data_IF_739556576659
#
_entry.id   IF_739556576659
#
_cell.length_a   1.000
_cell.length_b   1.000
_cell.length_c   1.000
_cell.angle_alpha   90.00
_cell.angle_beta   90.00
_cell.angle_gamma   90.00
#
_symmetry.space_group_name_H-M   'P 1'
#
loop_
_entity.id
_entity.type
_entity.pdbx_description
1 polymer ?
#
# COMPACT_ATOMS: atom_id res chain seq x y z
N UNK A 1 -4.35 12.66 1.17
CA UNK A 1 -4.02 11.40 2.42
C UNK A 1 -3.02 10.90 2.50
N UNK A 2 -2.21 10.12 4.16
CA UNK A 2 -0.96 9.41 4.10
C UNK A 2 -1.50 8.51 5.20
N UNK A 3 -1.44 7.20 4.98
CA UNK A 3 -1.43 6.12 6.38
C UNK A 3 -0.20 5.46 6.26
N UNK A 4 0.62 5.54 7.85
CA UNK A 4 1.47 4.66 8.12
C UNK A 4 1.68 3.64 9.13
N UNK A 5 2.11 2.66 9.54
CA UNK A 5 2.22 1.86 10.48
C UNK A 5 3.31 1.20 11.06
N UNK A 6 4.31 1.63 10.52
CA UNK A 6 5.68 1.28 11.04
C UNK A 6 6.54 0.29 9.95
N UNK A 7 5.50 -0.49 9.15
CA UNK A 7 6.07 -1.51 8.25
C UNK A 7 5.52 -0.67 6.55
N UNK A 8 4.64 -0.28 6.54
CA UNK A 8 4.00 0.62 5.21
C UNK A 8 3.66 1.75 5.09
N UNK A 9 3.93 2.65 4.04
CA UNK A 9 3.45 3.72 3.88
C UNK A 9 1.86 3.44 2.84
N UNK A 10 1.11 4.42 2.69
CA UNK A 10 0.07 4.78 1.44
C UNK A 10 -0.10 6.05 1.74
N UNK A 11 0.47 6.63 0.67
CA UNK A 11 -0.50 8.32 -0.21
C UNK A 11 -0.82 8.17 -1.65
N UNK A 12 -1.67 8.98 -1.03
CA UNK A 12 -2.96 9.37 -2.06
C UNK A 12 -2.77 10.50 -2.35
N UNK A 13 -2.82 11.26 -3.52
CA UNK A 13 -3.56 12.64 -3.81
C UNK A 13 -4.98 12.71 -4.91
N UNK A 14 -5.59 13.35 -4.26
CA UNK A 14 -6.62 13.57 -5.20
C UNK A 14 -7.41 15.10 -5.28
N UNK A 15 -7.57 15.82 -6.49
CA UNK A 15 -8.32 16.55 -6.64
C UNK A 15 -9.47 17.33 -5.89
N UNK A 16 -9.73 18.34 -4.87
CA UNK A 16 -10.49 19.09 -4.19
C UNK A 16 -11.57 19.78 -5.03
N UNK A 17 -12.83 19.41 -5.27
CA UNK A 17 -13.57 20.54 -6.56
C UNK A 17 -14.01 21.92 -5.32
N UNK A 18 -14.27 21.84 -4.20
CA UNK A 18 -13.78 23.19 -3.17
C UNK A 18 -13.30 23.07 -2.07
N UNK A 19 -12.38 24.36 -1.42
CA UNK A 19 -12.30 24.77 -0.42
C UNK A 19 -12.62 25.61 0.22
N UNK A 20 -13.21 25.74 1.14
CA UNK A 20 -13.79 26.55 1.72
C UNK A 20 -12.63 26.72 2.98
N UNK A 21 -11.89 28.61 3.59
CA UNK A 21 -11.24 28.82 4.58
C UNK A 21 -10.04 28.39 4.59
N UNK A 22 -9.62 27.73 3.48
CA UNK A 22 -7.83 27.64 3.42
C UNK A 22 -7.59 25.74 3.29
N UNK A 23 -6.62 25.85 3.44
CA UNK A 23 -5.48 24.47 3.56
C UNK A 23 -5.70 24.60 4.96
N UNK A 24 -5.56 23.23 5.37
CA UNK A 24 -6.33 22.55 6.61
C UNK A 24 -5.30 21.35 6.68
N UNK A 25 -4.87 20.57 7.67
CA UNK A 25 -3.99 19.40 8.09
C UNK A 25 -5.00 18.78 9.14
N UNK A 26 -4.91 18.05 9.23
CA UNK A 26 -5.77 16.78 10.56
C UNK A 26 -4.91 15.68 10.43
N UNK A 27 -5.03 14.98 12.19
CA UNK A 27 -4.68 13.03 12.10
C UNK A 27 -5.81 12.84 12.70
N UNK A 28 -6.57 12.00 11.76
CA UNK A 28 -7.73 11.18 12.03
C UNK A 28 -7.34 9.39 11.83
N UNK A 29 -8.42 9.09 13.12
CA UNK A 29 -8.17 7.58 13.78
C UNK A 29 -8.45 7.02 12.93
N UNK A 30 -7.30 5.76 12.12
CA UNK A 30 -7.76 5.16 11.21
C UNK A 30 -9.25 4.45 11.34
N UNK A 31 -9.88 3.79 12.29
CA UNK A 31 -10.88 3.26 12.90
C UNK A 31 -12.31 4.56 12.34
N UNK A 32 -12.09 5.74 12.47
CA UNK A 32 -13.16 6.51 12.17
C UNK A 32 -12.72 6.61 10.60
N UNK A 33 -11.84 6.86 9.37
CA UNK A 33 -12.34 6.65 8.03
C UNK A 33 -12.35 5.12 8.14
N UNK A 34 -12.03 4.14 8.75
CA UNK A 34 -12.67 2.80 8.05
C UNK A 34 -14.37 3.29 8.03
N UNK A 35 -15.02 3.58 9.36
CA UNK A 35 -16.43 4.10 9.37
C UNK A 35 -17.17 4.76 7.99
N UNK A 36 -16.17 5.75 7.65
CA UNK A 36 -16.13 6.34 7.10
C UNK A 36 -16.47 6.27 5.41
N UNK A 37 -15.22 4.74 5.54
CA UNK A 37 -15.76 3.92 3.91
C UNK A 37 -16.61 3.50 3.67
N UNK A 38 -17.51 3.09 5.06
CA UNK A 38 -19.05 2.39 5.43
C UNK A 38 -19.82 3.03 5.03
N UNK A 39 -19.83 4.13 5.28
CA UNK A 39 -21.22 4.98 5.03
C UNK A 39 -21.10 5.92 3.29
N UNK A 40 -19.48 5.97 3.15
CA UNK A 40 -19.66 5.88 1.44
C UNK A 40 -20.43 5.16 0.54
N UNK A 41 -21.09 5.46 -0.43
CA UNK A 41 -21.30 4.89 -1.47
C UNK A 41 -21.36 5.03 -2.63
N UNK A 42 -21.17 3.98 -2.84
CA UNK A 42 -20.24 3.62 -4.54
C UNK A 42 -20.74 4.67 -5.54
N UNK A 43 -21.02 6.55 -5.00
CA UNK A 43 -21.96 7.16 -5.98
C UNK A 43 -20.47 8.36 -6.49
N UNK A 44 -21.05 9.46 -7.09
CA UNK A 44 -20.64 10.44 -7.44
C UNK A 44 -21.03 11.59 -6.40
N UNK A 45 -21.74 11.14 -5.64
CA UNK A 45 -22.10 11.87 -4.24
C UNK A 45 -20.85 12.80 -3.30
N UNK A 46 -20.65 14.00 -3.37
CA UNK A 46 -19.65 14.59 -2.91
C UNK A 46 -19.92 14.11 -1.03
N UNK A 47 -18.57 14.21 -0.34
CA UNK A 47 -18.56 13.67 0.37
C UNK A 47 -17.93 15.42 1.60
N UNK A 48 -18.11 16.33 2.21
CA UNK A 48 -17.81 17.21 3.06
C UNK A 48 -17.09 16.88 3.89
N UNK A 49 -15.84 17.24 4.08
CA UNK A 49 -15.03 17.24 5.37
C UNK A 49 -14.92 18.64 6.45
N UNK A 50 -15.59 18.49 7.34
CA UNK A 50 -15.27 19.51 7.97
C UNK A 50 -14.44 19.42 9.11
N UNK A 51 -13.15 20.49 9.38
CA UNK A 51 -12.22 20.55 10.58
C UNK A 51 -12.81 21.39 11.20
N UNK A 52 -13.51 20.60 12.58
CA UNK A 52 -13.19 22.14 14.15
C UNK A 52 -11.95 21.92 14.77
N UNK A 53 -12.39 22.32 16.23
CA UNK A 53 -11.24 22.68 17.00
C UNK A 53 -10.66 21.17 17.41
N UNK A 54 -11.73 20.40 17.71
CA UNK A 54 -10.95 19.04 18.15
C UNK A 54 -11.98 17.66 17.76
N UNK A 55 -12.85 18.07 16.65
CA UNK A 55 -13.56 17.09 15.82
C UNK A 55 -12.89 17.70 14.71
N UNK A 56 -13.63 16.13 13.71
CA UNK A 56 -13.42 16.42 12.23
C UNK A 56 -15.39 15.86 12.27
N UNK A 57 -15.54 16.51 10.65
CA UNK A 57 -16.99 16.00 10.29
C UNK A 57 -16.67 15.53 9.15
N UNK A 58 -17.37 14.46 9.03
CA UNK A 58 -17.41 13.67 7.37
C UNK A 58 -19.29 13.50 7.11
N UNK A 59 -19.59 14.19 6.14
CA UNK A 59 -20.75 14.58 5.49
C UNK A 59 -21.09 14.46 4.20
N UNK A 60 -21.93 12.87 4.29
CA UNK A 60 -21.98 12.83 2.68
C UNK A 60 -24.20 12.21 2.70
N UNK A 61 -24.59 12.59 1.67
CA UNK A 61 -26.01 12.69 2.07
C UNK A 61 -26.77 13.41 3.07
N UNK A 62 -27.39 12.60 3.53
CA UNK A 62 -28.11 12.72 4.82
C UNK A 62 -27.31 12.30 5.95
N UNK A 63 -26.07 11.54 5.64
CA UNK A 63 -25.68 11.10 7.11
C UNK A 63 -24.24 11.65 7.54
N UNK A 64 -24.05 11.73 8.88
CA UNK A 64 -23.10 12.90 9.38
C UNK A 64 -22.10 11.48 10.13
N UNK A 65 -20.85 11.83 10.46
CA UNK A 65 -20.23 10.79 10.66
C UNK A 65 -18.76 11.96 11.64
N UNK A 66 -19.21 11.92 12.92
CA UNK A 66 -17.71 12.98 14.03
C UNK A 66 -16.93 12.20 14.34
N UNK A 67 -15.81 12.19 14.60
CA UNK A 67 -14.78 11.68 15.53
C UNK A 67 -14.07 12.87 15.93
N UNK A 68 -13.35 12.85 17.14
CA UNK A 68 -12.06 13.38 17.74
C UNK A 68 -11.07 13.37 16.99
N UNK A 69 -10.41 14.69 16.57
CA UNK A 69 -9.11 14.46 15.77
C UNK A 69 -7.86 13.70 16.64
N UNK A 70 -6.74 12.92 16.22
CA UNK A 70 -5.62 12.97 17.15
C UNK A 70 -4.84 14.18 17.32
N UNK A 71 -4.57 14.23 18.29
CA UNK A 71 -3.54 15.21 18.71
C UNK A 71 -1.89 15.07 18.49
N UNK A 72 -1.11 15.96 17.91
CA UNK A 72 0.73 15.94 17.92
C UNK A 72 0.37 16.26 16.30
N UNK A 73 1.36 16.26 15.87
CA UNK A 73 2.30 16.26 14.61
C UNK A 73 2.53 15.02 13.97
N UNK A 74 1.73 14.63 12.37
CA UNK A 74 2.01 13.40 11.84
C UNK A 74 3.46 13.65 11.62
N UNK A 75 3.85 12.21 11.74
CA UNK A 75 5.40 12.26 11.32
C UNK A 75 5.54 12.55 9.75
N UNK A 76 7.10 13.30 9.28
CA UNK A 76 7.46 13.39 8.41
C UNK A 76 7.85 12.13 7.22
N UNK A 77 6.99 11.64 6.57
CA UNK A 77 6.66 10.84 6.13
C UNK A 77 8.02 11.11 4.54
N UNK A 78 8.05 12.14 4.21
CA UNK A 78 8.88 12.58 3.04
C UNK A 78 10.38 11.84 2.94
N UNK A 79 10.99 12.34 4.50
CA UNK A 79 11.77 11.91 4.27
C UNK A 79 12.18 10.11 4.24
N UNK A 80 10.89 9.31 4.61
CA UNK A 80 10.92 7.64 5.01
C UNK A 80 11.18 7.04 2.76
N UNK A 81 10.48 8.15 2.31
CA UNK A 81 11.03 7.20 1.19
C UNK A 81 11.73 7.57 0.18
N UNK A 82 12.39 6.58 -0.33
CA UNK A 82 13.45 6.71 -1.03
C UNK A 82 13.57 7.10 -2.13
N UNK A 83 14.32 7.91 -2.57
CA UNK A 83 14.22 8.62 -3.98
C UNK A 83 15.45 7.84 -5.38
N UNK A 84 16.17 6.88 -4.82
CA UNK A 84 17.07 6.27 -5.46
C UNK A 84 16.84 4.62 -5.74
N UNK A 85 16.17 4.61 -6.39
CA UNK A 85 15.46 2.92 -6.77
C UNK A 85 16.14 2.27 -7.88
N UNK A 86 17.53 1.72 -8.22
CA UNK A 86 17.99 1.77 -8.98
C UNK A 86 17.01 0.49 -9.89
N UNK A 87 16.71 -0.33 -9.41
CA UNK A 87 15.57 -1.44 -10.15
C UNK A 87 14.41 -1.29 -10.19
N UNK A 88 13.64 -1.16 -11.71
CA UNK A 88 12.19 -0.77 -11.62
C UNK A 88 11.46 -1.91 -12.57
N UNK A 89 10.29 -2.15 -11.98
CA UNK A 89 9.65 -3.65 -13.17
C UNK A 89 8.16 -2.65 -13.08
N UNK A 90 7.49 -3.41 -13.83
CA UNK A 90 6.06 -3.10 -14.28
C UNK A 90 6.03 -4.81 -13.94
N UNK A 91 4.37 -4.60 -13.44
CA UNK A 91 3.90 -5.65 -12.75
C UNK A 91 2.49 -5.73 -13.34
N UNK A 92 1.45 -6.70 -13.97
CA UNK A 92 0.02 -7.22 -13.81
C UNK A 92 -0.10 -6.85 -12.48
N UNK A 93 -1.30 -6.12 -11.89
CA UNK A 93 -1.58 -5.76 -10.49
C UNK A 93 -2.29 -7.59 -10.31
N UNK A 94 -3.02 -7.92 -10.79
CA UNK A 94 -3.87 -9.16 -11.01
C UNK A 94 -3.08 -10.44 -10.86
N UNK A 95 -2.47 -9.92 -11.72
CA UNK A 95 -1.45 -11.47 -11.81
C UNK A 95 -0.40 -11.71 -10.87
N UNK A 96 0.40 -10.45 -9.80
CA UNK A 96 0.66 -10.55 -9.29
C UNK A 96 0.18 -10.97 -7.93
N UNK A 97 -1.31 -10.57 -7.74
CA UNK A 97 -1.95 -10.91 -6.78
C UNK A 97 -2.37 -12.31 -6.61
N UNK A 98 -2.82 -13.20 -7.68
CA UNK A 98 -3.03 -14.34 -7.94
C UNK A 98 -1.86 -15.34 -7.26
N UNK A 99 -0.78 -14.91 -8.11
CA UNK A 99 0.83 -15.48 -7.44
C UNK A 99 0.71 -15.92 -6.04
N UNK A 100 0.42 -14.60 -5.52
CA UNK A 100 0.64 -14.29 -4.30
C UNK A 100 -0.12 -15.16 -3.55
N UNK A 101 -1.93 -14.94 -3.73
CA UNK A 101 -2.46 -16.08 -2.91
C UNK A 101 -2.52 -17.34 -3.58
N UNK A 102 -1.53 -17.78 -4.42
CA UNK A 102 -1.17 -19.46 -4.42
C UNK A 102 -0.24 -19.81 -3.42
N UNK A 103 0.70 -18.49 -3.19
CA UNK A 103 2.03 -19.28 -2.56
C UNK A 103 1.12 -18.63 -0.95
N UNK A 104 0.04 -18.35 -0.66
CA UNK A 104 -0.01 -17.69 0.44
C UNK A 104 -1.07 -18.92 1.42
N UNK A 105 -1.33 -19.96 0.89
CA UNK A 105 -1.94 -21.19 1.21
C UNK A 105 -1.38 -21.90 2.28
N UNK A 106 0.15 -21.48 2.63
CA UNK A 106 1.32 -22.53 3.46
C UNK A 106 1.45 -21.34 4.46
N UNK A 107 1.11 -19.85 4.26
CA UNK A 107 1.34 -19.04 4.72
C UNK A 107 -0.09 -19.14 6.06
N UNK A 108 0.53 -19.09 7.36
CA UNK A 108 -1.08 -19.22 8.48
C UNK A 108 -0.63 -17.75 8.92
N UNK A 109 -1.65 -16.67 9.41
CA UNK A 109 -1.77 -15.77 10.18
C UNK A 109 -1.08 -15.83 11.41
N UNK A 110 -0.66 -17.03 12.10
CA UNK A 110 0.36 -17.17 13.80
C UNK A 110 1.40 -16.80 13.35
N UNK A 111 1.93 -17.61 11.62
CA UNK A 111 3.50 -18.34 11.50
C UNK A 111 3.93 -17.24 10.88
N UNK A 112 3.29 -15.58 10.06
CA UNK A 112 3.78 -15.19 9.84
C UNK A 112 4.88 -15.08 8.81
N UNK A 113 5.06 -15.91 8.25
CA UNK A 113 6.07 -16.53 7.25
C UNK A 113 6.13 -15.62 5.96
N UNK A 114 7.32 -14.98 5.47
CA UNK A 114 7.53 -14.17 4.63
C UNK A 114 7.09 -14.76 3.34
N UNK A 115 6.69 -14.08 2.41
CA UNK A 115 6.83 -14.14 0.94
C UNK A 115 7.95 -14.05 0.15
N UNK A 116 8.56 -15.05 0.21
CA UNK A 116 10.36 -14.87 -0.78
C UNK A 116 10.30 -14.59 -2.12
N UNK A 117 10.68 -13.31 -2.76
CA UNK A 117 10.45 -13.17 -3.86
C UNK A 117 12.39 -12.97 -4.65
N UNK A 118 12.42 -13.42 -6.23
CA UNK A 118 13.30 -13.36 -6.70
C UNK A 118 13.19 -12.43 -7.91
N UNK A 119 13.68 -11.47 -8.39
CA UNK A 119 13.44 -10.50 -9.41
C UNK A 119 14.03 -10.98 -10.26
N UNK A 120 14.11 -11.47 -11.29
CA UNK A 120 14.74 -11.67 -12.46
C UNK A 120 14.68 -11.02 -13.97
N UNK A 121 14.77 -11.34 -14.99
CA UNK A 121 15.02 -10.24 -16.02
C UNK A 121 13.05 -9.93 -16.15
N UNK A 122 12.31 -11.25 -16.53
CA UNK A 122 11.11 -10.94 -16.87
C UNK A 122 9.92 -11.81 -16.19
N UNK A 123 10.81 -12.22 -15.45
CA UNK A 123 9.37 -12.63 -13.89
C UNK A 123 10.19 -12.53 -12.57
N UNK A 124 9.14 -12.77 -11.82
CA UNK A 124 9.45 -13.37 -10.79
C UNK A 124 9.02 -14.21 -9.55
N UNK A 125 10.07 -15.39 -9.06
CA UNK A 125 9.70 -16.14 -8.73
C UNK A 125 9.43 -16.20 -7.20
N UNK A 126 8.56 -16.31 -7.14
CA UNK A 126 7.32 -16.24 -5.19
C UNK A 126 7.35 -17.92 -4.63
N UNK A 127 7.84 -18.10 -3.59
CA UNK A 127 7.62 -19.23 -2.61
C UNK A 127 7.33 -18.60 -1.08
N UNK A 128 6.93 -19.57 -0.17
CA UNK A 128 6.96 -19.29 1.03
C UNK A 128 6.96 -21.06 1.68
N UNK A 129 7.41 -20.86 2.59
CA UNK A 129 8.00 -22.44 3.25
C UNK A 129 7.49 -22.16 4.66
N UNK A 130 6.56 -23.07 4.91
CA UNK A 130 6.29 -23.26 6.62
C UNK A 130 6.45 -24.53 7.28
N UNK A 131 6.33 -24.65 8.56
CA UNK A 131 5.91 -26.06 8.66
C UNK A 131 4.77 -26.97 8.15
N UNK A 132 3.96 -25.98 7.62
CA UNK A 132 3.03 -27.06 7.22
C UNK A 132 3.10 -27.70 5.84
N UNK A 133 4.43 -27.04 4.94
CA UNK A 133 5.07 -27.10 3.54
C UNK A 133 5.58 -25.73 2.93
N UNK A 134 5.50 -26.64 1.31
CA UNK A 134 6.21 -25.42 0.34
C UNK A 134 5.59 -24.89 -0.62
N UNK A 135 5.06 -23.86 -1.18
CA UNK A 135 4.41 -23.00 -2.15
C UNK A 135 5.37 -22.42 -2.76
N UNK A 136 5.26 -22.43 -4.11
CA UNK A 136 6.08 -21.85 -5.49
C UNK A 136 5.75 -21.07 -6.28
N UNK A 137 5.43 -19.92 -7.08
CA UNK A 137 4.51 -19.90 -8.34
C UNK A 137 6.27 -19.03 -8.99
N UNK A 138 5.38 -18.52 -10.39
CA UNK A 138 6.07 -17.63 -11.32
C UNK A 138 4.93 -16.86 -11.82
N UNK A 139 5.54 -15.30 -11.40
CA UNK A 139 4.48 -13.96 -11.83
C UNK A 139 5.30 -13.49 -13.57
N UNK A 140 4.95 -13.62 -14.16
CA UNK A 140 5.85 -12.60 -15.38
C UNK A 140 5.66 -11.28 -15.06
N UNK A 141 6.44 -10.39 -15.39
CA UNK A 141 6.70 -8.77 -15.23
C UNK A 141 7.52 -8.61 -16.42
N UNK A 142 7.92 -7.05 -16.48
CA UNK A 142 8.52 -6.36 -17.44
C UNK A 142 9.74 -5.12 -17.02
N UNK A 143 10.64 -5.62 -16.88
CA UNK A 143 12.19 -5.60 -16.76
C UNK A 143 12.72 -6.39 -16.19
N UNK A 144 13.76 -5.72 -15.42
CA UNK A 144 15.15 -6.27 -15.46
C UNK A 144 15.51 -6.27 -13.29
N UNK A 145 15.32 -7.48 -12.89
CA UNK A 145 15.13 -7.34 -11.75
C UNK A 145 16.46 -8.09 -10.90
N UNK A 146 17.31 -8.07 -11.65
CA UNK A 146 18.72 -8.36 -11.51
C UNK A 146 19.35 -9.70 -10.41
N UNK A 147 18.04 -10.30 -10.34
CA UNK A 147 18.23 -11.86 -9.31
C UNK A 147 18.02 -11.08 -7.88
N UNK A 148 17.58 -9.86 -7.61
CA UNK A 148 17.41 -9.48 -6.24
C UNK A 148 16.46 -10.34 -5.63
N UNK A 149 17.15 -10.24 -4.79
CA UNK A 149 16.33 -11.38 -3.66
C UNK A 149 15.29 -10.56 -2.18
N UNK A 150 14.05 -10.60 -1.87
CA UNK A 150 13.85 -9.82 -1.20
C UNK A 150 12.43 -10.47 -0.38
N UNK A 151 12.62 -10.78 0.91
CA UNK A 151 11.65 -11.08 1.72
C UNK A 151 10.02 -9.97 1.91
N UNK A 152 8.38 -10.50 1.60
CA UNK A 152 7.81 -9.31 2.37
C UNK A 152 6.71 -10.16 2.75
N UNK A 153 5.97 -9.13 3.68
CA UNK A 153 4.94 -9.58 4.81
C UNK A 153 3.58 -9.97 3.62
N UNK A 154 3.13 -10.80 3.28
CA UNK A 154 2.44 -11.63 2.41
C UNK A 154 0.91 -10.35 2.36
N UNK A 155 0.62 -10.18 3.48
CA UNK A 155 -0.51 -9.26 3.31
C UNK A 155 -0.55 -7.94 3.28
N UNK A 156 0.62 -7.36 3.90
CA UNK A 156 1.10 -5.85 2.98
C UNK A 156 1.54 -5.62 1.87
N UNK A 157 2.20 -6.95 1.09
CA UNK A 157 2.64 -6.87 -0.37
C UNK A 157 1.50 -7.12 -1.05
N UNK A 158 0.36 -7.77 -0.93
CA UNK A 158 -1.02 -8.17 -1.36
C UNK A 158 -1.92 -6.58 -1.18
N UNK A 159 -2.03 -6.24 0.20
CA UNK A 159 -2.84 -4.68 0.22
C UNK A 159 -2.49 -3.84 -0.58
N UNK A 160 -1.04 -3.40 -0.62
CA UNK A 160 -0.69 -2.93 -1.60
C UNK A 160 -1.05 -3.02 -2.99
N UNK A 161 -1.01 -3.87 -3.67
CA UNK A 161 -1.31 -4.44 -5.20
C UNK A 161 -3.30 -3.88 -4.98
N UNK A 162 -4.35 -4.81 -4.25
CA UNK A 162 -5.06 -4.63 -4.22
C UNK A 162 -5.97 -2.76 -4.06
N UNK A 163 -4.98 -2.35 -3.31
CA UNK A 163 -5.84 -0.62 -3.46
C UNK A 163 -4.61 -0.15 -4.57
N UNK A 164 -3.77 -0.78 -5.27
CA UNK A 164 -3.10 0.08 -6.23
C UNK A 164 -4.37 0.61 -7.27
N UNK A 165 -4.83 1.87 -7.68
CA UNK A 165 -5.94 2.29 -9.18
C UNK A 165 -5.22 2.15 -10.27
N UNK A 166 -4.65 0.69 -10.62
CA UNK A 166 -4.06 0.72 -11.97
C UNK A 166 -4.62 -1.15 -12.31
N UNK A 167 -4.32 -1.28 -13.41
CA UNK A 167 -3.90 -2.67 -14.08
C UNK A 167 -2.61 -2.90 -13.46
N UNK A 168 -1.28 -1.91 -14.03
CA UNK A 168 -0.23 -2.45 -14.07
C UNK A 168 0.28 -0.75 -13.04
N UNK A 169 1.27 -1.76 -12.16
CA UNK A 169 1.78 -1.24 -11.04
C UNK A 169 3.70 -1.41 -11.65
N UNK A 170 4.04 -0.06 -11.52
CA UNK A 170 5.58 0.28 -11.52
C UNK A 170 5.91 -0.21 -9.96
N UNK A 171 7.03 -1.21 -9.81
CA UNK A 171 7.55 -1.58 -8.81
C UNK A 171 9.11 -1.13 -8.44
N UNK A 172 10.02 -0.55 -7.99
CA UNK A 172 10.74 0.38 -7.61
C UNK A 172 11.83 -0.13 -6.43
N UNK A 173 12.73 -0.91 -6.43
CA UNK A 173 13.49 -1.76 -5.74
C UNK A 173 15.10 -1.49 -5.68
N UNK A 174 15.70 -1.71 -4.80
CA UNK A 174 17.11 -1.54 -4.60
C UNK A 174 17.73 -2.56 -3.71
N UNK A 175 17.61 -2.75 -2.86
CA UNK A 175 18.70 -3.67 -2.19
C UNK A 175 17.40 -5.08 -1.44
N UNK A 176 17.49 -6.28 -0.85
CA UNK A 176 16.36 -7.08 0.24
C UNK A 176 16.82 -6.36 1.44
N UNK A 177 17.35 -5.40 1.53
CA UNK A 177 16.52 -5.16 3.10
C UNK A 177 16.29 -3.11 2.34
N UNK A 178 16.34 -2.88 1.53
CA UNK A 178 15.50 -1.09 1.47
C UNK A 178 14.05 -1.45 1.06
N UNK A 179 12.96 -0.35 1.08
CA UNK A 179 12.02 -0.61 0.75
C UNK A 179 11.48 -0.65 -0.53
N UNK A 180 10.34 -1.28 -0.74
CA UNK A 180 9.79 -1.43 -2.11
C UNK A 180 8.82 -0.33 -1.97
N UNK A 181 8.90 0.62 -3.43
CA UNK A 181 7.63 1.48 -3.51
C UNK A 181 6.82 0.97 -4.89
N UNK A 182 5.59 0.93 -4.94
CA UNK A 182 4.80 0.62 -5.92
C UNK A 182 3.91 1.95 -6.42
N UNK A 183 3.76 2.49 -7.67
CA UNK A 183 3.34 3.48 -7.80
C UNK A 183 2.22 2.81 -9.36
N UNK A 184 1.05 3.61 -9.84
CA UNK A 184 0.76 3.22 -10.99
C UNK A 184 1.19 3.62 -11.90
N UNK A 185 0.93 2.50 -13.60
CA UNK A 185 2.00 3.50 -14.42
C UNK A 185 1.24 4.49 -14.91
N UNK A 186 0.16 4.99 -14.34
CA UNK A 186 -0.94 6.10 -14.78
C UNK A 186 -1.14 7.07 -13.67
N UNK A 187 -1.13 8.08 -13.48
CA UNK A 187 -0.96 8.83 -12.60
C UNK A 187 -0.23 8.85 -11.39
N UNK A 188 1.05 8.82 -11.55
CA UNK A 188 1.73 7.95 -10.49
C UNK A 188 2.31 9.18 -9.38
N UNK A 189 1.79 10.24 -9.50
CA UNK A 189 1.80 11.42 -8.94
C UNK A 189 0.85 10.96 -7.41
N UNK A 190 -0.15 10.57 -8.02
CA UNK A 190 -1.46 10.31 -6.95
C UNK A 190 -2.01 9.26 -6.32
N UNK A 191 -0.57 8.37 -6.56
CA UNK A 191 -0.93 7.05 -5.51
C UNK A 191 0.70 6.77 -5.24
N UNK A 192 0.96 6.31 -3.74
CA UNK A 192 2.47 5.59 -4.00
C UNK A 192 2.17 4.68 -2.78
N UNK A 193 2.58 3.67 -2.76
CA UNK A 193 2.76 2.02 -1.46
C UNK A 193 3.60 2.10 -1.57
N UNK A 194 4.64 2.05 -0.31
CA UNK A 194 6.06 1.77 0.41
C UNK A 194 5.39 0.65 0.93
N UNK A 195 6.49 -1.05 1.26
CA UNK A 195 6.32 -2.02 1.80
C UNK A 195 7.83 -2.22 2.41
N UNK A 196 7.77 -2.74 3.46
CA UNK A 196 9.08 -2.18 4.02
C UNK A 196 9.62 -3.70 3.99
N UNK A 197 10.80 -4.78 3.54
CA UNK A 197 10.68 -5.66 3.73
C UNK A 197 11.13 -6.53 4.90
N UNK A 198 10.67 -7.60 4.85
CA UNK A 198 11.41 -8.66 6.18
C UNK A 198 12.47 -9.62 6.26
N UNK A 199 13.35 -9.45 6.43
CA UNK A 199 14.88 -10.62 6.82
C UNK A 199 14.18 -11.90 6.74
N UNK A 200 14.82 -11.99 5.52
CA UNK A 200 15.09 -13.95 5.27
C UNK A 200 16.25 -14.19 6.02
N UNK A 201 15.30 -15.51 6.61
CA UNK A 201 16.53 -16.16 7.59
C UNK A 201 17.40 -16.98 6.84
N UNK A 202 18.88 -16.83 6.78
CA UNK A 202 19.77 -17.64 6.03
C UNK A 202 19.22 -19.16 6.43
#
# INVERSE_FOLDING_TARGET
MVSVDGFRLALRREPLERIDGGAFRFVAPGSALNEVEKICEDSDNLMTIIQGKRHLMFETGSTQLICRRLEGEFLDYRNAIPRNNPISILVDTKAMLNSLDRVSVVISEKLKSPVHCIFDADRVYLSAKTGNGEAKDICPVEGDGQGLEIGFNNRFFMDALRYAPAEKVKMELNTGISPCIMTPVEGEENFLYMVLPVRLKA
#
